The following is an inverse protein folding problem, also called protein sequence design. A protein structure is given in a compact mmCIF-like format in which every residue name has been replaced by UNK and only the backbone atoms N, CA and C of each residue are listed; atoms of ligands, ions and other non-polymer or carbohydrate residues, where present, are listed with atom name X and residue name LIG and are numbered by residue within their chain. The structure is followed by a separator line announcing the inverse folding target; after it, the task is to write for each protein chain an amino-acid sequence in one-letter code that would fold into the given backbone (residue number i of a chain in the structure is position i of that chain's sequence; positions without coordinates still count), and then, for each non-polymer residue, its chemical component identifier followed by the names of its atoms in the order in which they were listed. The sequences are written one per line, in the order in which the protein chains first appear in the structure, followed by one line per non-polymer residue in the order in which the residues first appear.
data_IF_309546105664
#
_entry.id   IF_309546105664
#
_cell.length_a   1.000
_cell.length_b   1.000
_cell.length_c   1.000
_cell.angle_alpha   90.00
_cell.angle_beta   90.00
_cell.angle_gamma   90.00
#
_symmetry.space_group_name_H-M   'P 1'
#
loop_
_entity.id
_entity.type
_entity.pdbx_description
1 polymer ?
#
# COMPACT_ATOMS: atom_id res chain seq x y z
N UNK A 1 -20.45 -13.57 11.41
CA UNK A 1 -19.54 -12.55 10.93
C UNK A 1 -18.64 -12.27 11.56
N UNK A 2 -17.13 -11.85 11.28
CA UNK A 2 -16.05 -10.97 12.26
C UNK A 2 -16.37 -9.40 11.60
N UNK A 3 -15.84 -8.85 13.14
CA UNK A 3 -15.91 -6.71 12.71
C UNK A 3 -14.55 -7.22 11.61
N UNK A 4 -14.71 -5.83 11.08
CA UNK A 4 -13.49 -5.10 10.68
C UNK A 4 -12.27 -5.23 11.52
N UNK A 5 -11.64 -5.84 11.60
CA UNK A 5 -10.21 -5.74 12.40
C UNK A 5 -9.34 -4.29 11.62
N UNK A 6 -10.00 -3.21 11.74
CA UNK A 6 -8.71 -1.90 11.50
C UNK A 6 -8.35 -1.44 12.70
N UNK A 7 -7.13 -2.34 12.96
CA UNK A 7 -6.15 -1.80 14.17
C UNK A 7 -5.33 -0.71 13.73
N UNK A 8 -4.58 -0.42 14.76
CA UNK A 8 -3.81 1.26 14.65
C UNK A 8 -2.87 1.08 13.52
N UNK A 9 -2.34 -0.16 13.41
CA UNK A 9 -1.51 -0.10 11.64
C UNK A 9 -1.99 -0.37 10.40
N UNK A 10 -3.59 -0.48 10.35
CA UNK A 10 -4.10 -0.71 8.70
C UNK A 10 -4.16 1.10 8.27
N UNK A 11 -4.24 2.14 8.96
CA UNK A 11 -4.66 3.55 9.06
C UNK A 11 -3.15 4.27 8.76
N UNK A 12 -2.16 3.81 9.62
CA UNK A 12 -0.73 4.27 9.35
C UNK A 12 -0.05 3.74 7.95
N UNK A 13 -0.28 2.26 7.65
CA UNK A 13 0.33 1.62 6.53
C UNK A 13 -0.38 2.27 5.37
N UNK A 14 -2.19 2.59 5.62
CA UNK A 14 -2.83 3.30 4.29
C UNK A 14 -1.55 4.89 3.97
N UNK A 15 -1.47 5.71 5.36
CA UNK A 15 -1.15 6.93 4.82
C UNK A 15 1.02 6.61 4.56
N UNK A 16 1.15 5.71 5.10
CA UNK A 16 2.31 5.59 4.48
C UNK A 16 2.97 5.56 2.66
N UNK A 17 1.92 4.19 2.48
CA UNK A 17 1.84 3.97 1.48
C UNK A 17 1.45 4.78 0.36
N UNK A 18 0.23 5.24 0.62
CA UNK A 18 -0.33 5.97 -0.16
C UNK A 18 -0.29 7.28 0.03
N UNK A 19 0.02 7.53 0.86
CA UNK A 19 -0.29 9.57 1.13
C UNK A 19 1.48 10.01 0.70
N UNK A 20 2.18 9.31 1.88
CA UNK A 20 3.66 9.41 1.86
C UNK A 20 4.80 9.05 0.26
N UNK A 21 4.49 7.25 0.35
CA UNK A 21 5.25 7.28 -0.50
C UNK A 21 5.73 7.21 -2.29
N UNK A 22 3.57 6.74 -2.62
CA UNK A 22 2.95 6.89 -3.15
C UNK A 22 2.65 8.26 -3.90
N UNK A 23 2.62 9.66 -2.50
CA UNK A 23 2.39 10.71 -2.66
C UNK A 23 0.84 11.13 -3.70
N UNK A 24 0.08 10.19 -2.97
CA UNK A 24 -1.45 10.17 -3.93
C UNK A 24 -1.41 10.12 -4.89
N UNK A 25 -0.43 10.14 -6.29
CA UNK A 25 0.01 9.81 -7.68
C UNK A 25 -0.97 8.32 -7.87
N UNK A 26 -0.50 7.00 -7.15
CA UNK A 26 -0.61 6.27 -7.61
C UNK A 26 -2.09 5.64 -6.77
N UNK A 27 -3.12 4.92 -8.01
CA UNK A 27 -4.43 4.29 -8.10
C UNK A 27 -3.92 3.14 -6.60
N UNK A 28 -4.43 3.37 -5.56
CA UNK A 28 -4.47 2.51 -4.16
C UNK A 28 -5.89 1.93 -4.16
N UNK A 29 -6.01 0.63 -3.76
CA UNK A 29 -7.67 -0.14 -3.62
C UNK A 29 -7.42 -0.70 -2.35
N UNK A 30 -8.63 -0.82 -1.36
CA UNK A 30 -8.89 -1.73 -0.85
C UNK A 30 -9.69 -2.72 -0.94
N UNK A 31 -8.47 -3.91 -0.97
CA UNK A 31 -9.26 -5.36 -0.56
C UNK A 31 -9.47 -6.24 0.42
N UNK A 32 -11.08 -6.09 0.81
CA UNK A 32 -11.37 -6.85 1.80
C UNK A 32 -11.45 -8.49 1.64
N UNK A 33 -10.63 -9.43 2.92
CA UNK A 33 -10.62 -10.68 3.02
C UNK A 33 -11.01 -11.49 4.22
N UNK A 34 -11.49 -12.40 4.10
CA UNK A 34 -11.95 -12.97 5.46
C UNK A 34 -13.82 -13.00 5.53
N UNK A 35 -14.51 -12.57 4.19
CA UNK A 35 -15.89 -13.02 3.94
C UNK A 35 -16.19 -13.50 3.67
N UNK A 36 -15.65 -14.86 3.51
CA UNK A 36 -15.99 -16.09 2.76
C UNK A 36 -17.12 -16.79 3.14
N UNK A 37 -17.42 -16.59 4.56
CA UNK A 37 -18.50 -16.92 5.15
C UNK A 37 -19.86 -15.76 5.07
N UNK A 38 -19.34 -14.98 4.34
CA UNK A 38 -21.01 -13.63 4.08
C UNK A 38 -21.91 -13.85 3.00
N UNK A 39 -23.03 -13.79 2.99
CA UNK A 39 -24.21 -14.07 2.85
C UNK A 39 -24.10 -12.88 1.66
N UNK A 40 -23.98 -11.29 1.99
CA UNK A 40 -23.73 -10.54 0.72
C UNK A 40 -21.95 -9.38 1.05
N UNK A 41 -21.35 -9.96 0.57
CA UNK A 41 -20.14 -9.49 0.69
C UNK A 41 -20.05 -7.92 0.23
N UNK A 42 -20.93 -7.57 -0.44
CA UNK A 42 -20.99 -6.04 -1.22
C UNK A 42 -21.57 -5.25 -0.18
N UNK A 43 -22.83 -6.01 0.23
CA UNK A 43 -23.34 -4.63 1.52
C UNK A 43 -22.55 -4.72 2.47
N UNK A 44 -21.63 -6.07 3.17
CA UNK A 44 -20.60 -5.65 4.36
C UNK A 44 -19.59 -4.16 3.36
N UNK A 45 -19.42 -3.91 2.92
CA UNK A 45 -18.60 -2.74 2.37
C UNK A 45 -19.25 -2.02 2.74
N UNK A 46 -20.61 -1.39 2.50
CA UNK A 46 -21.52 -0.70 2.77
C UNK A 46 -22.07 -0.28 4.25
N UNK A 47 -21.97 -1.00 4.70
CA UNK A 47 -22.32 -1.07 6.05
C UNK A 47 -20.88 -0.61 6.83
N UNK A 48 -19.49 -0.99 6.54
CA UNK A 48 -18.45 -0.83 6.97
C UNK A 48 -17.79 0.07 6.47
N UNK A 49 -17.74 1.15 5.34
CA UNK A 49 -17.13 2.06 4.92
C UNK A 49 -17.03 3.07 5.68
N UNK A 50 -17.90 3.83 6.44
CA UNK A 50 -17.92 4.37 7.87
C UNK A 50 -16.58 4.24 8.71
N UNK A 51 -16.34 2.96 9.56
CA UNK A 51 -15.09 2.96 9.47
C UNK A 51 -13.77 3.07 9.49
N UNK A 52 -13.54 2.86 7.62
CA UNK A 52 -12.66 2.82 6.94
C UNK A 52 -12.30 4.59 7.26
N UNK A 53 -13.29 5.29 6.66
CA UNK A 53 -13.49 7.15 6.86
C UNK A 53 -13.12 7.29 8.03
N UNK A 54 -13.62 6.95 8.56
CA UNK A 54 -13.40 7.88 10.44
C UNK A 54 -11.53 7.16 10.97
N UNK A 55 -10.74 6.41 10.04
CA UNK A 55 -9.55 5.92 10.60
C UNK A 55 -8.75 6.65 8.94
N UNK A 56 -9.39 7.53 8.51
CA UNK A 56 -8.34 8.67 7.54
C UNK A 56 -8.01 7.56 6.19
N UNK A 57 -8.42 6.14 6.50
CA UNK A 57 -8.87 5.35 5.01
C UNK A 57 -9.11 5.66 4.06
N UNK A 58 -9.16 6.94 3.41
CA UNK A 58 -10.18 7.61 1.90
C UNK A 58 -9.61 6.59 0.62
N UNK A 59 -10.15 6.27 -0.26
CA UNK A 59 -10.34 5.80 -1.29
C UNK A 59 -10.57 6.86 -2.10
N UNK A 60 -9.72 7.00 -3.23
CA UNK A 60 -9.71 8.10 -4.40
C UNK A 60 -11.05 7.73 -5.43
N UNK A 61 -11.54 8.71 -6.20
CA UNK A 61 -12.24 8.59 -7.56
C UNK A 61 -12.25 7.40 -8.22
N UNK A 62 -10.55 6.90 -8.18
CA UNK A 62 -10.18 5.97 -9.51
C UNK A 62 -9.94 4.65 -8.52
N UNK A 63 -9.99 4.52 -7.68
CA UNK A 63 -9.52 3.10 -6.74
C UNK A 63 -10.91 2.43 -5.99
N UNK A 64 -11.36 1.64 -6.22
CA UNK A 64 -12.66 0.59 -5.57
C UNK A 64 -12.08 -0.26 -4.21
N UNK A 65 -12.95 0.04 -3.60
CA UNK A 65 -12.55 -1.18 -2.42
C UNK A 65 -13.28 -2.64 -2.57
N UNK A 66 -13.01 -4.09 -3.11
CA UNK A 66 -13.66 -5.13 -3.59
C UNK A 66 -13.63 -5.61 -2.02
N UNK A 67 -14.67 -6.19 -1.97
CA UNK A 67 -14.73 -7.68 -0.79
C UNK A 67 -14.97 -8.98 -1.48
N UNK A 68 -14.13 -9.58 -0.96
CA UNK A 68 -13.42 -11.16 -2.01
C UNK A 68 -13.54 -12.17 -0.85
N UNK A 69 -13.80 -13.53 -1.72
CA UNK A 69 -13.10 -15.00 -1.22
C UNK A 69 -11.73 -14.91 -1.50
N UNK A 70 -10.51 -14.92 -0.45
CA UNK A 70 -9.52 -15.14 -0.71
C UNK A 70 -8.95 -16.56 -0.47
N UNK A 71 -9.62 -17.11 0.02
CA UNK A 71 -9.16 -18.51 0.12
C UNK A 71 -10.33 -19.45 -0.63
N UNK A 72 -9.99 -20.67 -0.98
CA UNK A 72 -10.95 -21.57 -2.07
C UNK A 72 -11.78 -22.74 -0.59
N UNK A 73 -11.14 -22.47 0.80
CA UNK A 73 -11.87 -23.03 1.96
C UNK A 73 -10.99 -24.31 2.25
N UNK A 74 -11.85 -25.38 2.69
CA UNK A 74 -11.14 -26.96 3.07
C UNK A 74 -11.57 -27.90 1.87
N UNK A 75 -10.37 -28.57 1.46
CA UNK A 75 -10.91 -29.79 0.46
C UNK A 75 -11.72 -30.81 0.97
N UNK A 76 -12.44 -31.19 0.57
CA UNK A 76 -13.62 -32.24 0.50
C UNK A 76 -13.57 -32.72 -1.06
N UNK A 77 -14.95 -33.02 -1.97
CA UNK A 77 -15.10 -33.86 -3.20
C UNK A 77 -14.26 -32.93 -3.91
N UNK A 78 -14.30 -31.46 -3.47
CA UNK A 78 -14.14 -30.18 -4.36
C UNK A 78 -12.94 -29.15 -3.20
N UNK A 79 -12.71 -27.85 -3.38
CA UNK A 79 -13.36 -26.91 -1.94
C UNK A 79 -14.53 -26.25 -1.97
N UNK A 80 -14.49 -25.71 -0.74
CA UNK A 80 -15.45 -25.46 -0.71
C UNK A 80 -16.27 -23.96 -1.08
N UNK A 81 -15.11 -22.76 -1.46
CA UNK A 81 -15.59 -21.84 -1.96
C UNK A 81 -14.75 -21.69 -3.26
N UNK A 82 -14.74 -22.55 -3.91
CA UNK A 82 -14.32 -22.75 -5.50
C UNK A 82 -14.78 -21.57 -6.38
N UNK A 83 -16.28 -21.49 -5.96
CA UNK A 83 -17.06 -20.95 -6.97
C UNK A 83 -16.58 -19.37 -6.82
N UNK A 84 -17.19 -19.20 -5.64
CA UNK A 84 -16.87 -17.57 -5.06
C UNK A 84 -15.34 -17.35 -5.40
N UNK A 85 -14.13 -18.15 -4.81
CA UNK A 85 -12.52 -17.41 -5.06
C UNK A 85 -12.72 -17.06 -6.48
N UNK A 86 -13.00 -17.92 -7.48
CA UNK A 86 -12.68 -17.60 -9.26
C UNK A 86 -13.82 -16.46 -9.16
N UNK A 87 -14.87 -16.07 -8.77
CA UNK A 87 -15.23 -14.94 -8.66
C UNK A 87 -14.40 -13.38 -8.20
N UNK A 88 -13.80 -13.87 -7.28
CA UNK A 88 -13.28 -13.04 -6.34
C UNK A 88 -12.06 -12.86 -7.82
N UNK A 89 -11.00 -13.71 -8.36
CA UNK A 89 -10.01 -13.41 -8.81
C UNK A 89 -10.52 -12.57 -10.02
N UNK A 90 -12.12 -12.97 -11.05
CA UNK A 90 -12.18 -11.54 -11.81
C UNK A 90 -12.49 -10.58 -11.34
N UNK A 91 -13.34 -10.09 -10.24
CA UNK A 91 -13.33 -9.03 -10.03
C UNK A 91 -11.87 -8.41 -9.53
N UNK A 92 -10.67 -8.95 -8.62
CA UNK A 92 -9.65 -8.81 -8.58
C UNK A 92 -8.86 -7.82 -10.03
N UNK A 93 -9.42 -8.98 -10.77
CA UNK A 93 -8.51 -8.79 -12.42
C UNK A 93 -9.28 -7.80 -12.74
N UNK A 94 -10.75 -7.43 -12.85
CA UNK A 94 -11.67 -6.17 -13.05
C UNK A 94 -10.67 -4.60 -12.79
N UNK A 95 -10.71 -5.12 -11.64
CA UNK A 95 -10.57 -3.73 -10.59
C UNK A 95 -9.25 -3.44 -10.96
N UNK A 96 -7.85 -4.06 -11.09
CA UNK A 96 -6.52 -3.83 -11.41
C UNK A 96 -6.91 -3.14 -13.47
N UNK A 97 -6.96 -3.60 -13.78
CA UNK A 97 -7.61 -3.79 -14.84
C UNK A 97 -8.24 -1.55 -15.28
N UNK A 98 -9.05 -1.59 -14.16
CA UNK A 98 -9.80 -0.58 -14.25
C UNK A 98 -9.23 0.84 -13.42
N UNK A 99 -8.19 0.05 -12.71
CA UNK A 99 -7.56 1.51 -12.18
C UNK A 99 -6.03 1.30 -12.76
N UNK A 100 -5.55 0.97 -14.27
CA UNK A 100 -3.99 1.03 -14.44
C UNK A 100 -4.10 2.11 -15.34
N UNK A 101 -2.66 3.18 -14.40
CA UNK A 101 -2.81 4.57 -15.07
C UNK A 101 -2.20 3.95 -17.02
N UNK A 102 -3.07 4.87 -17.97
CA UNK A 102 -2.32 5.07 -19.00
C UNK A 102 -0.57 4.94 -19.12
N UNK A 103 0.10 5.57 -18.70
CA UNK A 103 1.33 6.29 -18.46
C UNK A 103 1.80 5.98 -17.23
N UNK A 104 2.47 5.16 -16.77
CA UNK A 104 3.41 5.35 -15.53
C UNK A 104 3.79 6.21 -14.85
N UNK A 105 3.47 6.23 -13.48
CA UNK A 105 4.47 7.61 -12.63
C UNK A 105 5.55 8.10 -12.80
N UNK A 106 6.22 8.04 -13.18
CA UNK A 106 7.88 8.67 -13.28
C UNK A 106 8.29 10.08 -12.46
N UNK A 107 9.24 9.13 -11.36
CA UNK A 107 9.48 10.30 -10.45
C UNK A 107 11.01 10.59 -10.52
N UNK A 108 11.80 11.61 -9.88
CA UNK A 108 13.23 12.31 -10.27
C UNK A 108 13.60 11.46 -8.58
N UNK A 109 14.56 10.49 -8.56
CA UNK A 109 14.50 9.68 -7.85
C UNK A 109 15.26 10.50 -6.14
N UNK A 110 16.24 11.23 -6.56
CA UNK A 110 16.66 12.24 -5.83
C UNK A 110 15.29 13.29 -4.88
N UNK A 111 14.73 13.67 -5.51
CA UNK A 111 13.60 14.89 -5.23
C UNK A 111 12.27 13.93 -4.52
N UNK A 112 11.83 12.91 -5.21
CA UNK A 112 11.25 11.59 -4.43
C UNK A 112 11.38 11.28 -3.07
N UNK A 113 12.93 10.96 -2.87
CA UNK A 113 13.43 10.58 -1.92
C UNK A 113 13.45 11.69 -0.89
N UNK A 114 13.76 12.94 -1.10
CA UNK A 114 14.24 13.89 -0.46
C UNK A 114 12.54 13.73 0.51
N UNK A 115 11.51 14.05 -0.74
CA UNK A 115 10.12 14.20 -0.32
C UNK A 115 9.75 13.21 0.78
N UNK A 116 10.33 11.82 0.90
CA UNK A 116 9.34 10.82 1.55
C UNK A 116 10.02 11.05 2.86
N UNK A 117 11.32 11.04 2.63
CA UNK A 117 12.59 11.36 4.21
C UNK A 117 11.83 12.42 5.49
N UNK A 118 11.30 13.62 4.25
CA UNK A 118 11.20 14.88 5.37
C UNK A 118 9.71 14.58 5.92
N UNK A 119 8.43 13.75 4.57
CA UNK A 119 6.99 13.80 4.93
C UNK A 119 7.27 12.65 6.32
N UNK A 120 7.86 11.82 6.01
CA UNK A 120 7.97 10.42 7.31
C UNK A 120 9.07 11.17 8.41
N UNK A 121 9.83 12.07 8.65
CA UNK A 121 10.19 12.81 9.90
C UNK A 121 9.32 13.80 10.61
N UNK A 122 8.29 14.26 10.06
CA UNK A 122 6.89 14.68 10.68
C UNK A 122 5.78 14.13 11.02
N UNK A 123 5.71 12.95 10.15
CA UNK A 123 4.90 12.04 10.19
C UNK A 123 5.70 10.83 11.16
N UNK A 124 5.65 10.81 12.57
CA UNK A 124 6.20 10.64 13.60
C UNK A 124 5.93 8.67 14.02
N UNK A 125 6.14 7.74 13.00
CA UNK A 125 5.94 6.79 12.94
C UNK A 125 6.90 6.16 13.31
N UNK A 126 6.73 4.80 15.07
CA UNK A 126 7.10 4.36 15.50
C UNK A 126 8.57 5.08 16.44
N UNK A 127 9.04 5.40 16.98
CA UNK A 127 10.01 5.76 17.86
C UNK A 127 11.17 5.99 17.47
N UNK A 128 11.72 6.24 15.85
CA UNK A 128 12.61 6.21 15.51
C UNK A 128 12.95 7.37 15.30
N UNK A 129 13.49 8.47 16.17
CA UNK A 129 14.00 9.64 16.11
C UNK A 129 14.80 9.42 14.75
N UNK A 130 14.12 9.83 13.67
CA UNK A 130 15.20 10.62 12.41
C UNK A 130 15.57 11.72 12.83
N UNK A 131 17.20 11.62 13.74
CA UNK A 131 17.62 13.13 13.87
C UNK A 131 17.54 14.02 12.48
N UNK A 132 17.78 15.31 12.59
CA UNK A 132 17.92 16.62 11.38
C UNK A 132 19.31 16.31 10.94
N UNK A 133 19.16 15.07 9.99
CA UNK A 133 20.29 15.40 8.93
C UNK A 133 20.04 15.99 7.77
N UNK A 134 20.13 17.65 7.74
CA UNK A 134 20.37 18.57 6.37
C UNK A 134 20.91 17.25 5.43
N UNK A 135 20.78 16.79 4.34
CA UNK A 135 21.03 15.62 3.58
C UNK A 135 22.18 16.51 2.37
N UNK A 136 23.20 16.88 2.45
CA UNK A 136 24.33 16.57 0.94
C UNK A 136 24.05 15.39 0.34
N UNK A 137 24.05 15.23 -0.99
CA UNK A 137 24.24 13.84 -1.83
C UNK A 137 24.61 12.98 -1.54
N UNK A 138 25.78 13.43 -0.73
CA UNK A 138 26.29 12.41 0.14
C UNK A 138 25.89 11.36 1.42
N UNK A 139 24.93 12.56 1.89
CA UNK A 139 24.28 12.10 2.96
C UNK A 139 23.30 10.89 2.28
N UNK A 140 22.58 11.31 1.18
CA UNK A 140 21.30 10.72 0.22
C UNK A 140 21.80 9.30 0.31
N UNK A 141 22.36 9.07 0.18
CA UNK A 141 23.43 7.65 0.06
C UNK A 141 23.42 6.71 1.54
N UNK A 142 23.40 7.80 2.50
CA UNK A 142 23.39 7.30 3.64
C UNK A 142 22.31 7.25 4.11
N UNK A 143 21.22 7.94 3.50
CA UNK A 143 19.56 7.88 3.88
C UNK A 143 19.15 6.61 3.11
N UNK A 144 19.47 6.47 2.19
CA UNK A 144 19.55 5.02 1.12
C UNK A 144 19.95 3.73 1.93
N UNK A 145 20.76 3.53 2.68
CA UNK A 145 21.21 2.46 3.02
C UNK A 145 20.39 2.39 4.79
N UNK A 146 20.09 3.13 5.61
CA UNK A 146 18.99 3.21 6.87
C UNK A 146 17.52 2.71 6.08
N UNK A 147 17.42 3.22 4.77
CA UNK A 147 16.32 2.45 4.70
C UNK A 147 15.96 0.83 4.17
N UNK A 148 17.06 0.36 3.89
CA UNK A 148 17.60 -1.17 3.81
C UNK A 148 17.22 -1.92 5.48
N UNK A 149 17.18 -0.90 6.89
CA UNK A 149 16.78 -1.37 8.21
C UNK A 149 15.42 -1.60 7.81
N UNK A 150 14.55 -0.81 7.13
CA UNK A 150 13.01 -0.58 7.30
C UNK A 150 12.04 -1.89 6.75
N UNK A 151 11.14 -2.45 7.26
CA UNK A 151 10.74 -3.56 6.41
C UNK A 151 10.02 -2.99 5.10
N UNK A 152 10.14 -4.01 4.16
CA UNK A 152 9.58 -4.12 2.85
C UNK A 152 10.38 -3.58 1.84
N UNK A 153 11.83 -3.05 2.44
CA UNK A 153 12.59 -2.52 1.31
C UNK A 153 13.94 -3.66 1.73
N UNK A 154 14.31 -4.00 0.35
CA UNK A 154 15.21 -4.84 0.14
C UNK A 154 16.92 -4.81 0.28
N UNK A 155 18.11 -4.99 0.35
CA UNK A 155 19.43 -4.63 -0.15
C UNK A 155 19.49 -3.94 -1.61
N UNK A 156 19.01 -4.79 -2.84
CA UNK A 156 19.27 -5.06 -3.65
C UNK A 156 18.56 -3.46 -4.13
N UNK A 157 17.35 -3.38 -3.94
CA UNK A 157 16.58 -2.19 -3.91
C UNK A 157 17.09 -0.91 -4.05
N UNK A 158 17.83 -0.82 -2.69
CA UNK A 158 18.47 0.11 -2.18
C UNK A 158 20.14 0.55 -2.70
N UNK A 159 20.62 -0.91 -3.49
CA UNK A 159 21.77 -0.48 -4.40
C UNK A 159 21.13 -0.08 -5.62
N UNK A 160 20.41 -0.09 -5.86
CA UNK A 160 19.93 -0.06 -7.17
C UNK A 160 19.34 1.95 -7.22
N UNK A 161 18.61 1.90 -6.02
CA UNK A 161 18.55 3.52 -5.46
C UNK A 161 19.87 4.55 -5.63
N UNK A 162 20.76 4.05 -5.31
CA UNK A 162 21.94 4.65 -4.85
C UNK A 162 22.68 4.87 -6.09
N UNK A 163 22.89 3.75 -7.18
CA UNK A 163 23.31 3.71 -8.46
C UNK A 163 22.61 5.02 -9.23
N UNK A 164 21.09 4.92 -9.47
CA UNK A 164 20.13 6.13 -9.70
C UNK A 164 21.08 6.94 -9.80
N UNK A 165 20.86 7.88 -8.61
CA UNK A 165 21.04 8.95 -7.74
C UNK A 165 22.32 9.56 -7.88
N UNK A 166 23.51 8.60 -8.79
CA UNK A 166 24.94 8.94 -8.70
C UNK A 166 24.63 9.11 -10.34
N UNK A 167 24.16 8.95 -11.38
CA UNK A 167 23.89 8.85 -12.31
C UNK A 167 23.15 10.22 -13.16
N UNK A 168 22.44 10.88 -11.78
CA UNK A 168 21.61 12.20 -12.20
C UNK A 168 22.40 13.56 -11.53
N UNK A 169 23.72 13.24 -11.27
CA UNK A 169 24.35 14.35 -10.63
C UNK A 169 25.69 14.58 -12.09
N UNK A 170 25.84 13.52 -12.73
CA UNK A 170 27.02 13.69 -13.61
C UNK A 170 26.32 14.82 -14.59
#
# INVERSE_FOLDING_TARGET
MRAPRITASAPANWKLFRDIICQGKVPSAIIVTGLEEAEDRQGWWWKHKGGFDKNDIKLSTIAGAECITACRGKARSGHVYDEEYEESRDQIRRLIRSTILDNPITVKPLEWFQTITENVKEWSWCSLSFQDVEVPFEEASEAAKQMGSLPGFTPDFVEELRQKMKKETE
#
